data_IF_743218182248
#
_entry.id   IF_743218182248
#
_cell.length_a   1.000
_cell.length_b   1.000
_cell.length_c   1.000
_cell.angle_alpha   90.00
_cell.angle_beta   90.00
_cell.angle_gamma   90.00
#
_symmetry.space_group_name_H-M   'P 1'
#
loop_
_entity.id
_entity.type
_entity.pdbx_description
1 polymer ?
#
# COMPACT_ATOMS: atom_id res chain seq x y z
N UNK A 1 -2.49 11.77 -0.01
CA UNK A 1 -1.02 11.16 0.45
C UNK A 1 -0.81 10.93 -0.97
N UNK A 2 0.25 10.64 -1.10
CA UNK A 2 1.19 10.16 -2.13
C UNK A 2 0.62 8.95 -2.95
N UNK A 3 0.14 8.55 -3.94
CA UNK A 3 -0.27 7.02 -4.40
C UNK A 3 0.93 6.16 -4.93
N UNK A 4 2.18 6.77 -5.09
CA UNK A 4 3.27 5.70 -5.31
C UNK A 4 3.79 5.20 -4.00
N UNK A 5 3.57 5.92 -2.94
CA UNK A 5 4.47 5.18 -1.83
C UNK A 5 3.66 5.73 -0.08
N UNK A 6 2.20 6.00 -0.26
CA UNK A 6 1.45 6.26 0.89
C UNK A 6 2.03 7.23 1.49
N UNK A 7 3.05 8.56 1.26
CA UNK A 7 3.35 9.61 1.62
C UNK A 7 2.28 9.97 2.08
N UNK A 8 2.55 10.76 3.37
CA UNK A 8 1.53 11.57 3.90
C UNK A 8 2.13 13.26 3.87
N UNK A 9 1.37 14.11 3.42
CA UNK A 9 2.05 15.53 2.78
C UNK A 9 1.28 16.42 3.65
N UNK A 10 1.40 17.61 3.93
CA UNK A 10 0.88 18.81 3.77
C UNK A 10 1.11 19.67 2.90
N UNK A 11 -0.64 20.30 2.55
CA UNK A 11 0.15 20.88 0.86
C UNK A 11 -0.95 22.45 1.28
N UNK A 12 -0.34 23.34 0.69
CA UNK A 12 -1.17 24.34 0.72
C UNK A 12 -2.16 24.86 -0.35
N UNK A 13 -3.33 24.98 -0.39
CA UNK A 13 -4.05 24.89 -1.73
C UNK A 13 -3.56 26.67 -1.82
N UNK A 14 -4.27 26.52 -3.55
CA UNK A 14 -4.37 28.10 -3.83
C UNK A 14 -5.84 29.01 -3.17
N UNK A 15 -5.48 30.20 -3.47
CA UNK A 15 -6.76 31.22 -2.80
C UNK A 15 -8.16 30.79 -3.58
N UNK A 16 -8.01 30.43 -5.00
CA UNK A 16 -8.96 29.95 -5.39
C UNK A 16 -9.17 28.33 -5.67
N UNK A 17 -8.92 27.49 -4.97
CA UNK A 17 -8.71 26.10 -5.09
C UNK A 17 -9.92 25.50 -4.35
N UNK A 18 -11.09 24.81 -5.21
CA UNK A 18 -11.89 24.15 -4.87
C UNK A 18 -11.36 22.50 -4.48
N UNK A 19 -10.96 22.23 -3.58
CA UNK A 19 -10.92 20.83 -3.11
C UNK A 19 -11.85 20.51 -2.16
N UNK A 20 -12.04 19.02 -2.65
CA UNK A 20 -12.81 18.21 -1.79
C UNK A 20 -12.21 16.41 -1.58
N UNK A 21 -12.22 16.50 0.00
CA UNK A 21 -11.74 14.92 0.37
C UNK A 21 -12.14 13.86 -0.42
N UNK A 22 -10.97 13.17 -1.14
CA UNK A 22 -11.35 12.07 -2.09
C UNK A 22 -10.57 12.67 -3.69
N UNK A 23 -10.51 13.90 -3.96
CA UNK A 23 -9.85 14.50 -4.97
C UNK A 23 -8.59 13.82 -5.20
N UNK A 24 -8.11 13.98 -6.33
CA UNK A 24 -6.57 13.21 -6.88
C UNK A 24 -5.87 15.08 -7.63
N UNK A 25 -5.12 14.52 -7.20
CA UNK A 25 -4.30 16.32 -7.21
C UNK A 25 -2.54 15.83 -8.05
N UNK A 26 -2.29 16.39 -9.56
CA UNK A 26 -0.99 16.28 -9.44
C UNK A 26 -0.66 17.08 -8.69
N UNK A 27 0.70 17.02 -8.47
CA UNK A 27 2.02 17.76 -7.66
C UNK A 27 2.35 18.80 -8.57
N UNK A 28 2.19 19.18 -9.53
CA UNK A 28 2.62 20.17 -10.63
C UNK A 28 1.23 20.74 -10.96
N UNK A 29 0.38 21.11 -10.30
CA UNK A 29 -0.86 22.04 -11.25
C UNK A 29 -1.32 22.62 -9.86
N UNK A 30 -1.27 23.79 -10.86
CA UNK A 30 -1.77 25.19 -10.10
C UNK A 30 -2.32 25.66 -9.30
N UNK A 31 -3.33 24.33 -8.44
CA UNK A 31 -4.06 24.11 -7.25
C UNK A 31 -2.93 23.73 -6.14
N UNK A 32 -1.80 23.96 -6.31
CA UNK A 32 -0.89 24.06 -5.04
C UNK A 32 0.06 25.08 -5.30
N UNK A 33 0.31 25.63 -3.61
CA UNK A 33 0.78 26.69 -4.00
C UNK A 33 2.26 25.66 -3.23
N UNK A 34 2.58 25.16 -2.95
CA UNK A 34 3.22 24.05 -2.71
C UNK A 34 3.52 23.17 -1.40
N UNK A 35 4.29 21.83 -1.11
CA UNK A 35 4.50 21.20 -0.17
C UNK A 35 5.16 21.86 1.10
N UNK A 36 4.42 21.41 2.16
CA UNK A 36 4.82 22.65 3.47
C UNK A 36 5.71 21.49 4.26
N UNK A 37 5.09 20.02 4.58
CA UNK A 37 6.21 18.87 5.24
C UNK A 37 5.34 17.73 4.77
N UNK A 38 6.05 16.96 5.11
CA UNK A 38 5.90 15.15 5.31
C UNK A 38 4.48 15.10 6.56
N UNK A 39 4.15 14.62 6.88
CA UNK A 39 3.36 14.11 7.77
C UNK A 39 3.24 12.79 8.17
N UNK A 40 3.56 12.49 9.69
CA UNK A 40 3.29 11.16 10.07
C UNK A 40 2.05 10.87 10.43
N UNK A 41 1.78 9.04 10.90
CA UNK A 41 -0.04 9.15 11.01
C UNK A 41 -0.06 9.79 12.44
N UNK A 42 0.34 9.97 13.47
CA UNK A 42 0.27 10.53 14.28
C UNK A 42 -0.04 12.15 13.96
N UNK A 43 0.45 12.70 13.29
CA UNK A 43 0.26 14.57 13.03
C UNK A 43 -0.99 14.47 12.05
N UNK A 44 -1.50 13.69 11.77
CA UNK A 44 -2.90 13.65 11.02
C UNK A 44 -3.95 13.94 11.81
N UNK A 45 -4.51 14.65 11.26
CA UNK A 45 -6.18 15.01 12.51
C UNK A 45 -7.18 13.82 12.17
N UNK A 46 -7.90 13.62 13.29
CA UNK A 46 -8.49 11.99 13.37
C UNK A 46 -9.57 12.14 11.99
N UNK A 47 -10.04 12.83 11.86
CA UNK A 47 -10.83 12.64 10.04
C UNK A 47 -10.00 12.58 9.14
N UNK A 48 -8.84 12.47 8.72
CA UNK A 48 -7.92 12.09 7.91
C UNK A 48 -7.38 10.88 7.94
N UNK A 49 -6.94 10.44 9.53
CA UNK A 49 -6.72 9.04 9.88
C UNK A 49 -7.93 8.15 9.59
N UNK A 50 -9.08 8.38 10.03
CA UNK A 50 -10.37 7.20 9.94
C UNK A 50 -10.23 7.43 8.31
N UNK A 51 -10.07 8.00 7.48
CA UNK A 51 -10.10 8.29 6.15
C UNK A 51 -9.40 7.25 5.31
N UNK A 52 -7.96 6.80 5.80
CA UNK A 52 -6.76 6.05 5.56
C UNK A 52 -7.24 5.08 5.10
N UNK A 53 -7.73 4.36 5.77
CA UNK A 53 -8.19 3.06 5.21
C UNK A 53 -8.92 2.97 3.82
N UNK A 54 -9.98 4.05 3.72
CA UNK A 54 -10.77 3.90 2.35
C UNK A 54 -9.58 4.29 1.25
N UNK A 55 -8.83 5.15 1.30
CA UNK A 55 -8.29 6.08 0.69
C UNK A 55 -6.90 4.80 0.22
N UNK A 56 -6.15 4.15 0.80
CA UNK A 56 -5.65 3.16 0.77
C UNK A 56 -6.42 2.34 -0.34
N UNK A 57 -7.09 1.43 0.36
CA UNK A 57 -7.99 0.91 -0.73
C UNK A 57 -8.26 1.41 -2.05
N UNK A 58 -8.89 2.25 -2.18
CA UNK A 58 -8.81 3.02 -3.86
C UNK A 58 -7.41 3.30 -4.18
N UNK A 59 -6.21 3.09 -3.75
CA UNK A 59 -4.96 3.02 -4.81
C UNK A 59 -4.84 2.19 -5.16
N UNK A 60 -4.72 1.21 -4.30
CA UNK A 60 -4.75 -0.35 -4.57
C UNK A 60 -5.20 -0.96 -5.79
N UNK A 61 -6.77 -0.69 -5.25
CA UNK A 61 -7.35 -1.11 -6.68
C UNK A 61 -7.19 -0.64 -8.01
N UNK A 62 -6.64 1.07 -7.87
CA UNK A 62 -6.72 1.88 -9.15
C UNK A 62 -5.81 1.70 -9.66
N UNK A 63 -4.39 1.01 -8.81
CA UNK A 63 -2.94 0.72 -9.40
C UNK A 63 -2.91 -1.13 -8.66
N UNK A 64 -3.55 -2.04 -9.33
CA UNK A 64 -3.98 -3.06 -9.07
C UNK A 64 -2.08 -3.98 -9.44
N UNK A 65 -2.24 -3.43 -11.27
CA UNK A 65 -1.12 -4.22 -11.68
C UNK A 65 0.45 -3.64 -10.58
N UNK A 66 0.38 -2.66 -10.09
CA UNK A 66 1.68 -2.86 -9.13
C UNK A 66 2.04 -3.75 -8.00
N UNK A 67 0.70 -3.87 -6.89
CA UNK A 67 0.61 -4.72 -6.05
C UNK A 67 0.31 -6.04 -6.41
N UNK A 68 -0.32 -6.20 -7.65
CA UNK A 68 0.60 -7.97 -8.63
C UNK A 68 1.78 -8.03 -8.92
N UNK A 69 2.38 -7.31 -9.16
CA UNK A 69 4.05 -7.30 -9.72
C UNK A 69 4.92 -7.18 -8.34
N UNK A 70 4.29 -6.44 -7.02
CA UNK A 70 5.25 -6.75 -5.90
C UNK A 70 4.92 -8.32 -5.16
N UNK A 71 3.54 -8.92 -5.71
CA UNK A 71 3.94 -10.13 -4.95
C UNK A 71 4.64 -11.15 -5.83
N UNK A 72 4.08 -11.19 -7.57
CA UNK A 72 5.32 -11.65 -8.35
C UNK A 72 7.01 -11.57 -8.41
N UNK A 73 7.03 -10.70 -8.06
CA UNK A 73 8.29 -10.47 -7.94
C UNK A 73 8.70 -10.05 -6.16
N UNK A 74 8.04 -10.31 -5.20
CA UNK A 74 8.49 -10.65 -3.79
C UNK A 74 9.72 -11.69 -3.85
N UNK A 75 10.50 -11.46 -2.96
CA UNK A 75 11.97 -12.03 -2.63
C UNK A 75 12.49 -12.59 -1.37
N UNK A 76 13.40 -13.34 -1.02
CA UNK A 76 14.02 -13.61 0.60
C UNK A 76 14.51 -12.34 0.55
N UNK A 77 14.13 -11.88 1.75
CA UNK A 77 14.88 -10.73 2.32
C UNK A 77 16.10 -11.35 3.04
N UNK A 78 16.01 -12.39 3.63
CA UNK A 78 17.44 -12.95 3.87
C UNK A 78 17.13 -14.53 4.61
N UNK A 79 18.05 -15.09 5.00
CA UNK A 79 17.83 -16.71 5.28
C UNK A 79 16.53 -17.64 5.60
N UNK A 80 15.90 -17.06 6.37
CA UNK A 80 14.56 -17.35 7.14
C UNK A 80 13.53 -16.32 6.59
N UNK A 81 13.52 -15.36 5.84
CA UNK A 81 12.75 -14.09 5.94
C UNK A 81 12.34 -13.89 4.33
N UNK A 82 10.94 -14.18 3.97
CA UNK A 82 10.63 -13.25 2.75
C UNK A 82 9.99 -11.75 2.90
N UNK A 83 9.54 -11.84 1.72
CA UNK A 83 9.10 -9.97 1.70
C UNK A 83 7.77 -10.42 2.03
N UNK A 84 7.38 -11.30 1.48
CA UNK A 84 5.92 -11.64 1.65
C UNK A 84 5.33 -12.20 3.14
N UNK A 85 6.40 -12.65 4.07
CA UNK A 85 6.12 -12.44 5.44
C UNK A 85 5.46 -11.02 6.00
N UNK A 86 5.74 -10.26 5.65
CA UNK A 86 5.27 -9.73 6.27
C UNK A 86 4.26 -8.71 6.23
N UNK A 87 3.30 -9.40 4.96
CA UNK A 87 1.89 -9.17 4.83
C UNK A 87 1.14 -9.75 6.37
N UNK A 88 0.17 -9.62 7.25
CA UNK A 88 -0.66 -10.11 7.81
C UNK A 88 -1.04 -11.22 7.77
N UNK A 89 -1.47 -12.40 8.24
CA UNK A 89 -1.17 -13.71 8.11
C UNK A 89 -0.94 -14.67 6.92
N UNK A 90 0.26 -14.04 6.34
CA UNK A 90 1.04 -15.05 5.47
C UNK A 90 2.29 -15.60 6.50
N UNK A 91 1.85 -16.63 6.90
CA UNK A 91 2.98 -18.12 7.46
C UNK A 91 3.24 -18.76 6.20
N UNK A 92 4.58 -19.63 6.49
CA UNK A 92 5.17 -20.22 5.97
C UNK A 92 4.40 -20.99 4.70
N UNK A 93 3.34 -21.90 5.44
CA UNK A 93 2.22 -22.26 4.07
C UNK A 93 1.83 -21.64 3.30
N UNK A 94 1.24 -20.42 3.43
CA UNK A 94 0.81 -19.43 2.72
C UNK A 94 1.87 -18.96 1.48
N UNK A 95 3.09 -18.60 2.10
CA UNK A 95 4.48 -18.23 1.49
C UNK A 95 4.68 -19.07 0.03
N UNK A 96 4.87 -20.25 0.78
CA UNK A 96 5.14 -21.15 -0.28
C UNK A 96 4.26 -21.60 -1.17
N UNK A 97 2.96 -21.87 -0.61
CA UNK A 97 2.15 -21.87 -1.82
C UNK A 97 2.08 -20.95 -3.05
N UNK A 98 2.01 -19.10 -2.46
CA UNK A 98 2.50 -18.06 -3.79
C UNK A 98 3.60 -18.32 -4.25
N UNK A 99 4.92 -18.62 -3.69
CA UNK A 99 6.31 -18.62 -4.52
C UNK A 99 5.56 -20.18 -5.72
N UNK A 100 5.31 -21.16 -5.24
CA UNK A 100 5.10 -22.15 -5.82
C UNK A 100 4.14 -21.89 -6.78
N UNK A 101 3.09 -21.06 -6.90
CA UNK A 101 1.92 -20.43 -8.28
C UNK A 101 2.67 -19.93 -9.17
N UNK A 102 3.53 -19.23 -8.31
CA UNK A 102 4.28 -18.11 -8.88
C UNK A 102 5.28 -18.27 -9.95
N UNK A 103 5.88 -19.46 -9.39
CA UNK A 103 6.78 -20.05 -10.31
C UNK A 103 6.16 -21.10 -11.51
N UNK A 104 5.04 -21.17 -11.52
CA UNK A 104 4.08 -21.81 -12.39
C UNK A 104 3.85 -21.18 -13.50
N UNK A 105 3.75 -19.56 -13.74
CA UNK A 105 3.24 -18.46 -14.03
C UNK A 105 3.32 -16.84 -13.26
N UNK A 106 3.09 -16.09 -13.81
CA UNK A 106 3.12 -14.61 -12.81
C UNK A 106 1.35 -14.47 -12.65
N UNK A 107 1.51 -14.03 -11.73
CA UNK A 107 -0.18 -13.60 -11.05
C UNK A 107 -0.71 -12.39 -12.71
N UNK A 108 -2.15 -12.53 -12.80
CA UNK A 108 -2.13 -11.36 -13.68
C UNK A 108 -3.33 -10.48 -12.78
N UNK A 109 -3.90 -10.58 -11.96
CA UNK A 109 -4.95 -9.70 -11.06
C UNK A 109 -5.03 -10.85 -9.65
N UNK A 110 -5.59 -9.62 -8.85
CA UNK A 110 -5.99 -10.17 -7.70
C UNK A 110 -6.35 -11.55 -7.30
N UNK A 111 -7.96 -11.53 -8.28
CA UNK A 111 -9.03 -12.62 -8.92
C UNK A 111 -8.08 -13.48 -9.52
N UNK A 112 -6.99 -13.85 -9.99
CA UNK A 112 -6.18 -14.76 -10.11
C UNK A 112 -4.69 -15.61 -9.45
N UNK A 113 -4.44 -14.48 -8.33
CA UNK A 113 -3.52 -14.83 -7.61
C UNK A 113 -4.81 -15.33 -6.41
N UNK A 114 -5.61 -14.92 -6.07
CA UNK A 114 -6.68 -16.19 -4.97
C UNK A 114 -7.19 -17.21 -5.50
N UNK A 115 -7.53 -17.14 -7.33
CA UNK A 115 -7.81 -18.57 -7.44
C UNK A 115 -7.23 -19.29 -7.49
N UNK A 116 -5.63 -19.30 -7.80
CA UNK A 116 -4.47 -19.98 -7.84
C UNK A 116 -3.59 -20.41 -6.13
N UNK A 117 -4.25 -19.96 -5.42
CA UNK A 117 -3.47 -20.11 -4.03
C UNK A 117 -5.03 -20.15 -2.66
N UNK A 118 -5.72 -20.91 -2.90
CA UNK A 118 -6.77 -21.58 -2.37
C UNK A 118 -6.62 -21.22 -0.74
N UNK A 119 -5.58 -21.52 -0.55
CA UNK A 119 -5.28 -20.97 0.79
C UNK A 119 -5.69 -19.70 1.46
N UNK A 120 -5.58 -18.54 0.44
CA UNK A 120 -4.62 -17.12 0.78
C UNK A 120 -6.12 -16.27 -0.01
N UNK A 121 -6.64 -15.80 1.28
CA UNK A 121 -8.35 -15.01 1.34
C UNK A 121 -8.03 -13.28 1.17
N UNK A 122 -8.61 -13.24 -0.38
CA UNK A 122 -8.38 -11.50 0.01
C UNK A 122 -7.04 -10.88 0.05
N UNK A 123 -5.94 -11.14 -1.47
CA UNK A 123 -4.63 -10.80 -1.28
C UNK A 123 -5.25 -8.82 -1.36
N UNK A 124 -5.77 -8.48 -1.71
CA UNK A 124 -6.22 -7.08 -1.73
C UNK A 124 -5.93 -6.55 -0.22
N UNK A 125 -6.48 -7.02 0.84
CA UNK A 125 -6.98 -6.77 2.21
C UNK A 125 -5.96 -7.01 2.30
N UNK A 126 -4.58 -8.06 2.46
CA UNK A 126 -3.21 -8.15 3.14
C UNK A 126 -2.49 -6.98 3.41
N UNK A 127 -2.86 -6.18 1.89
CA UNK A 127 -1.86 -5.44 1.24
C UNK A 127 -2.16 -4.14 2.06
N UNK A 128 -3.90 -4.04 2.51
CA UNK A 128 -3.94 -2.60 2.79
C UNK A 128 -3.85 -2.55 4.40
N UNK A 129 -4.35 -3.52 5.02
CA UNK A 129 -3.48 -3.71 6.06
C UNK A 129 -2.22 -3.15 6.99
N UNK A 130 -1.64 -4.23 5.40
CA UNK A 130 -0.21 -3.46 5.65
C UNK A 130 0.41 -2.60 5.84
N UNK A 131 0.04 -1.55 4.56
CA UNK A 131 -0.04 -0.64 4.50
C UNK A 131 -0.34 0.55 5.60
N UNK A 132 -1.41 0.23 6.02
CA UNK A 132 -2.06 1.15 7.20
C UNK A 132 -1.07 0.83 8.75
N UNK A 133 -0.77 -0.35 8.60
CA UNK A 133 0.40 -1.17 10.15
C UNK A 133 1.83 -0.27 9.40
N UNK A 134 1.90 0.16 8.27
CA UNK A 134 3.73 0.57 8.03
C UNK A 134 3.27 1.93 8.33
N UNK A 135 2.03 2.79 7.53
CA UNK A 135 1.76 4.29 8.48
C UNK A 135 1.75 4.43 9.65
N UNK A 136 1.25 3.39 10.59
CA UNK A 136 0.49 3.91 12.11
C UNK A 136 2.14 3.48 12.78
N UNK A 137 2.72 2.30 12.87
CA UNK A 137 3.65 1.94 13.34
C UNK A 137 5.06 2.25 12.66
N UNK A 138 5.48 3.46 11.99
CA UNK A 138 6.40 3.74 10.72
C UNK A 138 7.60 3.52 11.69
N UNK A 139 7.76 3.68 13.08
CA UNK A 139 9.15 3.61 13.93
C UNK A 139 9.13 2.12 14.52
N UNK A 140 8.36 1.26 14.75
CA UNK A 140 8.62 -0.06 15.25
C UNK A 140 8.68 -1.24 14.17
N UNK A 141 8.42 -1.09 12.76
CA UNK A 141 8.18 -1.62 11.62
C UNK A 141 9.58 -2.09 11.35
N UNK A 142 9.91 -2.92 11.42
CA UNK A 142 11.71 -3.09 10.61
C UNK A 142 11.45 -3.07 8.95
N UNK A 143 11.05 -3.65 8.75
CA UNK A 143 11.03 -3.58 7.38
C UNK A 143 10.11 -2.78 6.55
N UNK A 144 9.79 -1.57 5.95
CA UNK A 144 8.96 -1.13 4.78
C UNK A 144 8.81 -1.49 3.82
N UNK A 145 7.78 -1.88 3.28
CA UNK A 145 8.00 -2.64 1.72
C UNK A 145 6.41 -1.77 1.30
N UNK A 146 5.93 -1.02 1.14
CA UNK A 146 4.93 -0.74 0.47
C UNK A 146 4.69 0.75 0.99
N UNK A 147 5.09 1.38 1.89
CA UNK A 147 5.25 2.82 2.31
C UNK A 147 6.82 3.40 2.10
N UNK A 148 6.67 4.64 1.63
CA UNK A 148 8.27 5.08 1.52
C UNK A 148 8.59 5.63 3.03
#
# INVERSE_FOLDING_TARGET
MGESGFVLLELVAAEDANLSPGDRLAVEVDALNGVTRRLTYHTLTQAAQDRLKETITAIIADNEQRFIDWYNNAQPIGLRKHQLDVLPDIGNKRREAIIDECRRGAFTDFADLEARVESLHDPQALLIERALSELREAEEVRYKLLVA
#
